data_IF_046104265688
#
_entry.id   IF_046104265688
#
_cell.length_a   1.000
_cell.length_b   1.000
_cell.length_c   1.000
_cell.angle_alpha   90.00
_cell.angle_beta   90.00
_cell.angle_gamma   90.00
#
_symmetry.space_group_name_H-M   'P 1'
#
loop_
_entity.id
_entity.type
_entity.pdbx_description
1 polymer ?
#
# COMPACT_ATOMS: atom_id res chain seq x y z
N UNK A 1 -77.39 -67.21 57.41
CA UNK A 1 -77.31 -65.87 57.94
C UNK A 1 -75.99 -65.52 57.35
N UNK A 2 -75.73 -64.27 56.31
CA UNK A 2 -74.20 -63.99 56.46
C UNK A 2 -72.90 -64.54 55.54
N UNK A 3 -73.70 -64.66 54.47
CA UNK A 3 -72.77 -65.08 53.39
C UNK A 3 -72.57 -65.01 51.96
N UNK A 4 -74.00 -65.32 51.46
CA UNK A 4 -74.15 -65.04 50.30
C UNK A 4 -74.91 -63.33 49.58
N UNK A 5 -74.53 -62.67 51.11
CA UNK A 5 -74.97 -61.20 50.65
C UNK A 5 -73.60 -60.14 51.11
N UNK A 6 -72.56 -60.79 51.27
CA UNK A 6 -71.34 -60.08 51.60
C UNK A 6 -70.42 -60.56 50.48
N UNK A 7 -70.40 -61.42 49.72
CA UNK A 7 -69.79 -61.85 48.21
C UNK A 7 -69.87 -61.03 47.54
N UNK A 8 -71.31 -60.95 47.30
CA UNK A 8 -72.18 -59.95 46.30
C UNK A 8 -71.62 -58.45 46.25
N UNK A 9 -71.66 -58.20 47.78
CA UNK A 9 -70.93 -56.40 48.29
C UNK A 9 -69.77 -56.48 47.44
N UNK A 10 -68.74 -57.28 47.93
CA UNK A 10 -67.37 -56.92 47.29
C UNK A 10 -67.39 -57.35 45.76
N UNK A 11 -67.87 -58.25 45.24
CA UNK A 11 -68.09 -58.35 43.97
C UNK A 11 -68.60 -57.11 43.15
N UNK A 12 -69.89 -56.28 43.36
CA UNK A 12 -69.56 -54.88 43.26
C UNK A 12 -69.03 -53.98 43.70
N UNK A 13 -68.23 -53.99 44.60
CA UNK A 13 -67.23 -52.47 44.75
C UNK A 13 -65.69 -52.76 44.14
N UNK A 14 -65.21 -54.11 43.48
CA UNK A 14 -64.19 -55.01 43.13
C UNK A 14 -64.31 -54.04 41.28
N UNK A 15 -65.46 -54.45 41.12
CA UNK A 15 -66.10 -53.60 39.65
C UNK A 15 -66.24 -52.70 39.48
N UNK A 16 -66.85 -51.74 40.48
CA UNK A 16 -66.84 -50.46 40.41
C UNK A 16 -65.02 -49.28 40.66
N UNK A 17 -64.17 -50.71 41.63
CA UNK A 17 -62.63 -50.06 41.47
C UNK A 17 -62.11 -50.13 39.80
N UNK A 18 -62.26 -51.21 39.48
CA UNK A 18 -61.68 -51.53 37.99
C UNK A 18 -62.06 -50.42 37.09
N UNK A 19 -63.26 -50.46 37.36
CA UNK A 19 -64.49 -49.09 36.51
C UNK A 19 -64.24 -47.85 36.71
N UNK A 20 -63.84 -47.41 37.95
CA UNK A 20 -63.12 -45.80 37.75
C UNK A 20 -61.70 -45.71 37.76
N UNK A 21 -60.52 -47.13 37.94
CA UNK A 21 -59.73 -47.07 37.15
C UNK A 21 -58.84 -47.22 35.80
N UNK A 22 -59.53 -47.80 35.12
CA UNK A 22 -59.93 -47.84 33.92
C UNK A 22 -60.42 -46.27 32.92
N UNK A 23 -61.40 -45.78 33.78
CA UNK A 23 -62.04 -44.59 33.36
C UNK A 23 -60.60 -43.33 33.93
N UNK A 24 -59.83 -43.09 34.68
CA UNK A 24 -59.04 -42.46 34.97
C UNK A 24 -58.17 -42.71 33.97
N UNK A 25 -57.46 -44.14 33.88
CA UNK A 25 -56.26 -44.66 32.89
C UNK A 25 -56.57 -43.65 31.34
N UNK A 26 -57.90 -44.08 30.96
CA UNK A 26 -58.28 -43.92 29.60
C UNK A 26 -58.57 -41.67 29.39
N UNK A 27 -58.98 -41.51 30.54
CA UNK A 27 -58.79 -40.02 30.49
C UNK A 27 -56.93 -39.65 30.64
N UNK A 28 -56.30 -40.16 31.19
CA UNK A 28 -55.09 -39.32 31.05
C UNK A 28 -54.19 -39.97 29.78
N UNK A 29 -54.59 -41.23 29.28
CA UNK A 29 -54.30 -41.56 27.72
C UNK A 29 -54.86 -40.73 26.37
N UNK A 30 -56.09 -40.29 26.99
CA UNK A 30 -56.78 -39.25 25.88
C UNK A 30 -55.88 -37.71 25.90
N UNK A 31 -55.57 -37.38 27.31
CA UNK A 31 -54.84 -36.16 27.62
C UNK A 31 -53.33 -35.74 27.20
N UNK A 32 -52.73 -37.09 26.87
CA UNK A 32 -51.20 -37.07 26.39
C UNK A 32 -50.88 -36.56 24.82
N UNK A 33 -50.42 -35.24 25.20
CA UNK A 33 -50.30 -35.11 23.92
C UNK A 33 -48.51 -34.45 23.48
N UNK A 34 -47.85 -35.95 22.72
CA UNK A 34 -46.37 -35.33 22.57
C UNK A 34 -46.03 -34.10 21.84
N UNK A 35 -44.83 -33.89 22.61
CA UNK A 35 -44.25 -32.38 21.84
C UNK A 35 -44.05 -32.57 20.46
N UNK A 36 -44.71 -31.38 19.68
CA UNK A 36 -44.98 -31.01 18.11
C UNK A 36 -43.41 -31.00 17.99
N UNK A 37 -42.35 -31.20 17.32
CA UNK A 37 -41.17 -30.79 16.98
C UNK A 37 -41.71 -30.14 15.60
N UNK A 38 -41.47 -28.76 15.60
CA UNK A 38 -41.40 -27.69 14.45
C UNK A 38 -39.80 -27.34 13.73
N UNK A 39 -39.93 -28.05 12.72
CA UNK A 39 -38.79 -27.68 11.64
C UNK A 39 -38.43 -25.89 11.98
N UNK A 40 -37.54 -25.58 12.52
CA UNK A 40 -36.58 -24.01 12.43
C UNK A 40 -36.42 -23.84 10.89
N UNK A 41 -37.30 -23.03 10.15
CA UNK A 41 -36.77 -22.80 8.51
C UNK A 41 -35.47 -22.05 8.52
N UNK A 42 -34.61 -23.14 7.63
CA UNK A 42 -33.48 -22.70 7.43
C UNK A 42 -33.48 -21.73 6.35
N UNK A 43 -33.18 -20.67 6.58
CA UNK A 43 -32.11 -19.17 6.39
C UNK A 43 -32.71 -19.79 4.62
N UNK A 44 -32.97 -18.66 3.70
CA UNK A 44 -32.86 -18.54 2.65
C UNK A 44 -31.77 -18.36 2.01
N UNK A 45 -31.81 -19.29 1.03
CA UNK A 45 -30.40 -19.19 0.48
C UNK A 45 -30.36 -18.44 -0.23
N UNK A 46 -29.06 -17.19 -0.38
CA UNK A 46 -29.06 -15.73 -1.30
C UNK A 46 -28.77 -16.76 -2.86
N UNK A 47 -29.16 -16.20 -3.58
CA UNK A 47 -28.67 -16.43 -5.09
C UNK A 47 -28.00 -15.01 -5.34
N UNK A 48 -26.80 -15.51 -5.49
CA UNK A 48 -25.10 -14.60 -5.65
C UNK A 48 -24.49 -15.25 -6.65
N UNK A 49 -24.73 -14.21 -7.90
CA UNK A 49 -23.14 -14.60 -8.74
C UNK A 49 -22.16 -13.92 -8.08
N UNK A 50 -20.99 -13.84 -8.21
CA UNK A 50 -19.37 -13.51 -7.39
C UNK A 50 -18.82 -13.74 -8.78
N UNK A 51 -18.04 -12.46 -9.19
CA UNK A 51 -17.32 -12.13 -10.30
C UNK A 51 -15.95 -11.52 -9.93
N UNK A 52 -14.83 -11.70 -9.88
CA UNK A 52 -13.33 -11.39 -9.97
C UNK A 52 -12.83 -11.66 -11.20
N UNK A 53 -12.27 -9.86 -11.55
CA UNK A 53 -11.86 -9.48 -12.55
C UNK A 53 -10.50 -9.05 -12.36
N UNK A 54 -9.21 -9.16 -13.37
CA UNK A 54 -8.45 -8.48 -12.94
C UNK A 54 -7.90 -7.08 -13.98
N UNK A 55 -7.16 -6.53 -13.92
CA UNK A 55 -7.58 -5.16 -15.12
C UNK A 55 -5.94 -5.09 -15.21
N UNK A 56 -4.76 -5.55 -16.12
CA UNK A 56 -3.46 -4.93 -16.09
C UNK A 56 -3.89 -3.66 -17.21
N UNK A 57 -2.65 -2.38 -17.20
CA UNK A 57 -2.45 -1.44 -18.17
C UNK A 57 -1.10 -1.14 -18.36
N UNK A 58 -0.78 -1.55 -19.54
CA UNK A 58 0.78 -1.14 -19.79
C UNK A 58 0.80 0.69 -20.77
N UNK A 59 1.50 1.10 -20.56
CA UNK A 59 1.63 2.77 -21.52
C UNK A 59 3.09 2.62 -21.57
N UNK A 60 3.43 3.35 -22.61
CA UNK A 60 4.74 3.72 -23.12
C UNK A 60 4.92 4.70 -21.77
N UNK A 61 6.32 5.39 -21.72
CA UNK A 61 6.91 6.37 -20.79
C UNK A 61 6.38 7.90 -21.18
N UNK A 62 6.24 8.97 -21.07
CA UNK A 62 5.73 9.96 -21.98
C UNK A 62 6.43 11.28 -21.67
N UNK A 63 7.68 11.17 -20.27
CA UNK A 63 8.54 11.94 -19.68
C UNK A 63 9.96 11.15 -19.32
N UNK A 64 10.47 12.15 -19.69
CA UNK A 64 12.28 11.93 -19.36
C UNK A 64 12.85 12.94 -18.30
N UNK A 65 14.11 12.19 -17.91
CA UNK A 65 15.03 13.12 -16.96
C UNK A 65 16.32 12.75 -17.19
N UNK A 66 17.20 14.17 -17.31
CA UNK A 66 19.09 13.40 -17.22
C UNK A 66 19.34 14.70 -16.02
N UNK A 67 20.28 14.50 -15.53
CA UNK A 67 21.04 15.45 -14.41
C UNK A 67 22.39 16.05 -15.68
N UNK A 68 22.99 16.97 -15.19
CA UNK A 68 23.95 17.39 -15.45
C UNK A 68 24.29 18.65 -14.33
N UNK A 69 25.71 18.07 -14.29
CA UNK A 69 26.49 18.94 -13.48
C UNK A 69 27.94 19.65 -14.21
N UNK A 70 28.44 20.60 -13.36
CA UNK A 70 29.44 21.80 -13.57
C UNK A 70 30.44 21.51 -12.51
N UNK A 71 31.48 21.21 -12.41
CA UNK A 71 32.79 21.25 -11.52
C UNK A 71 33.65 21.92 -12.22
N UNK A 72 33.75 22.86 -10.98
CA UNK A 72 34.88 24.04 -11.36
C UNK A 72 35.86 23.65 -10.12
N UNK A 73 37.54 24.27 -10.12
CA UNK A 73 37.90 24.10 -8.99
C UNK A 73 38.96 25.32 -9.01
N UNK A 74 39.36 26.30 -8.22
CA UNK A 74 40.33 27.60 -8.20
C UNK A 74 40.82 27.49 -7.10
N UNK A 75 41.74 28.37 -6.89
CA UNK A 75 42.75 28.63 -5.43
C UNK A 75 42.41 28.86 -3.98
N UNK A 76 40.55 29.53 -4.12
CA UNK A 76 39.93 29.92 -3.73
C UNK A 76 38.03 29.55 -3.43
N UNK A 77 37.58 29.45 -2.77
CA UNK A 77 36.09 28.86 -2.42
C UNK A 77 35.39 30.36 -3.79
N UNK A 78 35.67 31.54 -3.43
CA UNK A 78 34.66 32.43 -4.25
C UNK A 78 34.87 32.44 -5.69
N UNK A 79 36.46 32.22 -5.73
CA UNK A 79 36.79 32.12 -7.36
C UNK A 79 36.19 30.57 -8.24
N UNK A 80 35.75 29.90 -7.16
CA UNK A 80 35.53 28.08 -7.43
C UNK A 80 34.28 28.27 -7.48
N UNK A 81 33.66 29.09 -6.96
CA UNK A 81 32.08 29.18 -7.31
C UNK A 81 31.25 30.36 -8.24
N UNK A 82 32.24 31.33 -8.49
CA UNK A 82 31.86 32.44 -9.76
C UNK A 82 32.30 31.70 -10.59
N UNK A 83 33.23 30.71 -11.33
CA UNK A 83 33.07 30.14 -12.31
C UNK A 83 32.10 29.10 -12.48
N UNK A 84 31.92 28.42 -11.51
CA UNK A 84 30.94 27.29 -11.51
C UNK A 84 29.34 27.89 -11.80
N UNK A 85 28.94 29.27 -11.09
CA UNK A 85 28.12 29.50 -11.48
C UNK A 85 28.15 30.54 -12.59
N UNK A 86 28.75 30.76 -13.34
CA UNK A 86 29.11 31.27 -14.84
C UNK A 86 28.70 30.62 -15.80
N UNK A 87 29.35 28.83 -15.03
CA UNK A 87 29.59 27.83 -16.23
C UNK A 87 28.31 27.25 -16.09
N UNK A 88 27.19 27.23 -15.15
CA UNK A 88 25.90 26.50 -14.38
C UNK A 88 24.84 27.32 -15.18
N UNK A 89 25.09 28.38 -15.34
CA UNK A 89 24.33 29.74 -16.20
C UNK A 89 24.40 29.21 -17.48
N UNK A 90 25.33 29.42 -18.10
CA UNK A 90 25.39 29.15 -19.67
C UNK A 90 24.76 27.69 -19.91
N UNK A 91 24.54 27.03 -19.32
CA UNK A 91 23.96 25.41 -19.45
C UNK A 91 22.81 25.47 -19.26
N UNK A 92 21.84 26.20 -17.78
CA UNK A 92 20.60 26.51 -17.71
C UNK A 92 20.04 27.54 -18.99
N UNK A 93 20.67 28.72 -19.62
CA UNK A 93 20.24 29.07 -20.52
C UNK A 93 20.47 28.36 -21.66
N UNK A 94 21.29 27.60 -22.43
CA UNK A 94 21.24 26.92 -23.24
C UNK A 94 20.09 25.67 -23.61
N UNK A 95 19.84 25.08 -22.29
CA UNK A 95 18.81 24.58 -22.10
C UNK A 95 17.43 24.99 -22.47
N UNK A 96 17.11 26.13 -21.57
CA UNK A 96 15.70 27.08 -21.81
C UNK A 96 15.46 28.00 -23.34
N UNK A 97 16.94 27.95 -23.69
CA UNK A 97 16.36 28.63 -25.37
C UNK A 97 15.98 27.67 -26.39
N UNK A 98 17.09 26.08 -25.84
CA UNK A 98 16.27 25.00 -26.27
C UNK A 98 14.51 24.21 -26.19
N UNK A 99 13.57 25.30 -25.04
CA UNK A 99 12.57 24.76 -25.02
C UNK A 99 12.34 24.33 -23.56
N UNK A 100 13.49 24.55 -22.78
CA UNK A 100 12.94 23.57 -21.24
C UNK A 100 12.73 24.23 -20.49
N UNK A 101 11.27 24.86 -20.01
CA UNK A 101 11.00 25.67 -19.11
C UNK A 101 11.56 25.20 -17.77
N UNK A 102 11.37 26.68 -16.76
CA UNK A 102 12.25 26.87 -15.85
C UNK A 102 11.56 25.94 -14.46
N UNK A 103 10.28 25.53 -14.63
CA UNK A 103 10.03 24.85 -13.94
C UNK A 103 10.28 23.53 -13.94
N UNK A 104 10.96 22.79 -14.86
CA UNK A 104 11.65 21.77 -15.49
C UNK A 104 13.00 21.52 -14.95
N UNK A 105 13.86 22.60 -14.90
CA UNK A 105 15.13 22.81 -14.20
C UNK A 105 15.21 22.78 -12.66
N UNK A 106 15.93 21.81 -11.90
CA UNK A 106 16.40 21.86 -10.59
C UNK A 106 17.23 21.71 -10.27
N UNK A 107 17.72 22.52 -9.65
CA UNK A 107 19.01 21.99 -8.54
C UNK A 107 19.22 21.41 -7.16
N UNK A 108 19.72 20.38 -8.10
CA UNK A 108 19.14 18.50 -6.90
C UNK A 108 20.86 18.78 -5.77
N UNK A 109 21.82 19.05 -6.52
CA UNK A 109 23.38 18.71 -5.42
C UNK A 109 24.39 19.92 -5.78
N UNK A 110 24.25 20.38 -4.48
CA UNK A 110 25.91 21.75 -4.61
C UNK A 110 26.77 21.39 -3.69
N UNK A 111 27.79 21.77 -3.92
CA UNK A 111 28.76 21.13 -2.89
C UNK A 111 30.08 21.54 -3.49
N UNK A 112 31.10 22.74 -2.22
CA UNK A 112 31.95 22.94 -2.06
C UNK A 112 32.82 22.34 -0.91
N UNK A 113 33.96 21.83 -1.84
CA UNK A 113 35.05 21.29 -0.97
C UNK A 113 36.50 21.74 -0.84
N UNK A 114 37.14 21.36 -0.09
CA UNK A 114 38.62 21.79 0.38
C UNK A 114 39.11 20.92 -0.71
N UNK A 115 40.27 21.16 -1.56
CA UNK A 115 41.44 20.38 -2.30
C UNK A 115 42.40 20.21 -1.65
N UNK A 116 42.95 19.24 -0.85
CA UNK A 116 44.01 19.01 -0.39
C UNK A 116 44.89 17.92 -1.16
N UNK A 117 46.41 18.31 -0.96
CA UNK A 117 47.75 18.13 -1.85
C UNK A 117 47.97 16.69 -0.78
N UNK A 118 48.13 15.49 -1.04
CA UNK A 118 48.69 14.48 0.06
C UNK A 118 50.02 14.38 -0.07
N UNK A 119 50.14 14.39 1.22
CA UNK A 119 51.77 14.16 2.08
C UNK A 119 52.67 12.82 1.34
N UNK A 120 53.40 13.67 0.50
CA UNK A 120 54.75 12.76 0.06
C UNK A 120 55.40 12.12 0.90
N UNK A 121 55.21 12.15 2.09
CA UNK A 121 56.13 11.51 3.67
C UNK A 121 55.60 11.10 4.14
N UNK A 122 55.91 9.98 4.94
CA UNK A 122 55.02 10.12 6.42
C UNK A 122 55.58 10.99 7.17
N UNK A 123 54.78 11.47 8.14
CA UNK A 123 54.30 12.83 9.42
C UNK A 123 53.98 13.49 8.60
N UNK A 124 54.30 14.45 7.64
CA UNK A 124 53.70 15.21 6.74
C UNK A 124 52.41 15.17 6.64
N UNK A 125 51.43 16.74 6.86
CA UNK A 125 50.21 17.02 6.92
C UNK A 125 49.94 17.65 5.66
N UNK A 126 48.55 16.76 5.21
CA UNK A 126 47.85 17.51 3.92
C UNK A 126 47.86 18.68 3.51
N UNK A 127 48.49 19.31 2.44
CA UNK A 127 48.27 21.03 2.04
C UNK A 127 47.16 21.47 1.44
N UNK A 128 46.35 22.56 1.96
CA UNK A 128 45.26 22.83 1.03
C UNK A 128 45.52 23.33 -0.29
N UNK A 129 45.14 23.03 -1.05
CA UNK A 129 45.76 23.47 -2.72
C UNK A 129 44.77 24.17 -3.41
N UNK A 130 43.23 24.36 -2.97
CA UNK A 130 41.99 25.08 -3.33
C UNK A 130 40.90 24.15 -3.12
N UNK A 131 40.10 24.71 -4.23
CA UNK A 131 38.79 24.33 -3.66
C UNK A 131 37.76 23.86 -5.04
N UNK A 132 36.75 22.81 -4.86
CA UNK A 132 36.26 22.51 -5.75
C UNK A 132 34.76 22.90 -5.79
N UNK A 133 34.06 23.08 -6.60
CA UNK A 133 32.54 23.69 -6.53
C UNK A 133 32.21 22.65 -7.56
N UNK A 134 31.01 21.45 -7.31
CA UNK A 134 30.02 20.92 -7.91
C UNK A 134 28.58 21.49 -7.92
N UNK A 135 27.78 21.90 -8.62
CA UNK A 135 26.16 21.81 -9.10
C UNK A 135 25.85 20.96 -9.91
N UNK A 136 24.84 20.39 -9.71
CA UNK A 136 24.28 19.48 -10.84
C UNK A 136 22.73 19.92 -10.68
N UNK A 137 22.59 20.07 -12.06
CA UNK A 137 20.61 20.22 -12.12
C UNK A 137 20.07 18.71 -12.36
N UNK A 138 18.54 18.39 -12.25
CA UNK A 138 17.96 17.97 -12.92
C UNK A 138 17.23 18.57 -13.82
N UNK A 139 17.03 17.75 -15.12
CA UNK A 139 16.56 18.17 -16.36
C UNK A 139 15.38 17.55 -16.39
N UNK A 140 13.92 17.93 -16.52
CA UNK A 140 13.05 17.25 -16.95
C UNK A 140 12.17 17.85 -18.72
N UNK A 141 12.51 16.33 -18.98
CA UNK A 141 12.02 16.46 -20.99
C UNK A 141 10.83 16.19 -21.23
N UNK A 142 10.10 16.83 -21.43
CA UNK A 142 8.29 16.75 -21.74
C UNK A 142 8.23 15.86 -23.21
N UNK A 143 9.30 15.98 -23.93
CA UNK A 143 9.72 15.46 -25.69
C UNK A 143 10.57 14.07 -25.33
N UNK A 144 10.06 13.09 -25.37
CA UNK A 144 11.33 12.16 -24.95
C UNK A 144 11.88 11.73 -25.83
N UNK A 145 11.32 12.11 -27.31
CA UNK A 145 12.41 11.94 -28.32
C UNK A 145 13.96 12.48 -28.24
N UNK A 146 13.58 14.18 -27.83
CA UNK A 146 14.71 14.73 -27.52
C UNK A 146 15.57 14.83 -26.72
N UNK A 147 15.25 14.04 -25.67
CA UNK A 147 15.99 13.96 -24.19
C UNK A 147 18.24 13.61 -25.27
N UNK A 148 18.22 13.14 -25.98
CA UNK A 148 19.44 12.93 -26.51
C UNK A 148 19.88 14.28 -26.74
N UNK A 149 19.38 15.29 -27.83
CA UNK A 149 20.00 16.36 -28.06
C UNK A 149 20.04 17.67 -26.73
N UNK A 150 18.88 17.18 -25.97
CA UNK A 150 19.36 18.15 -24.48
C UNK A 150 20.14 17.90 -23.80
N UNK A 151 20.85 16.72 -23.80
CA UNK A 151 21.86 15.91 -23.10
C UNK A 151 22.89 16.91 -23.89
N UNK A 152 23.38 16.33 -24.90
CA UNK A 152 24.36 16.58 -26.38
C UNK A 152 24.73 18.31 -25.69
N UNK A 153 23.58 18.82 -26.08
CA UNK A 153 23.30 20.58 -25.65
C UNK A 153 23.92 21.19 -24.28
N UNK A 154 23.39 20.34 -23.12
CA UNK A 154 24.28 20.61 -21.83
C UNK A 154 25.24 20.13 -21.76
N UNK A 155 26.19 19.39 -22.05
CA UNK A 155 27.85 18.67 -22.04
C UNK A 155 28.51 19.99 -23.22
N UNK A 156 28.10 20.40 -24.86
CA UNK A 156 27.76 21.35 -25.18
C UNK A 156 28.53 22.62 -24.52
N UNK A 157 28.10 22.82 -23.77
CA UNK A 157 27.78 24.22 -22.70
C UNK A 157 28.54 23.98 -21.52
N UNK A 158 29.19 23.05 -21.34
CA UNK A 158 30.45 22.93 -20.03
C UNK A 158 29.57 21.91 -18.83
N UNK A 159 28.83 21.57 -18.97
CA UNK A 159 28.28 19.87 -18.48
C UNK A 159 29.25 18.67 -18.33
N UNK A 160 29.08 17.62 -17.30
CA UNK A 160 29.80 16.82 -17.77
C UNK A 160 28.23 15.64 -16.81
#
# INVERSE_FOLDING_TARGET
>A
MSETHEKRLYALVLILVVAVSLLGGFALYMSYRPPVIVPQPSGAEQKTISVSGVGTISTSPDIGWFTAAVVTRAGTAAEAEQLNNNAMSKVISALKNAGIGDKDIQTVDYRLEPIYQEAKEPGQMPVLVGYSVRNSIRVTVNDLPSVGKMIDLAISNGSN
#
